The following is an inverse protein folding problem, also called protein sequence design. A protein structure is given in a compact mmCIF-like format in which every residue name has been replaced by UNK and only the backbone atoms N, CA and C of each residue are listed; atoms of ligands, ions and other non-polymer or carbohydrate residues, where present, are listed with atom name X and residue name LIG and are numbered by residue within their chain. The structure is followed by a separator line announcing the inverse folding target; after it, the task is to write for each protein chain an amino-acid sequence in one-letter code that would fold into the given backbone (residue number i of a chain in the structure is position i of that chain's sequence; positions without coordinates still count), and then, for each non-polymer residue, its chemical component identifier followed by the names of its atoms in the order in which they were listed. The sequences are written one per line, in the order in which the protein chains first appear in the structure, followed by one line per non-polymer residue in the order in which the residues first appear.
data_IF_254731669069
#
_entry.id   IF_254731669069
#
_cell.length_a   1.000
_cell.length_b   1.000
_cell.length_c   1.000
_cell.angle_alpha   90.00
_cell.angle_beta   90.00
_cell.angle_gamma   90.00
#
_symmetry.space_group_name_H-M   'P 1'
#
loop_
_entity.id
_entity.type
_entity.pdbx_description
1 polymer ?
#
# COMPACT_ATOMS: atom_id res chain seq x y z
N UNK A 1 -14.94 11.96 -6.28
CA UNK A 1 -13.21 11.54 -7.16
C UNK A 1 -13.32 10.18 -6.86
N UNK A 2 -12.13 9.84 -8.56
CA UNK A 2 -11.85 8.70 -8.14
C UNK A 2 -10.96 8.00 -7.25
N UNK A 3 -11.16 6.84 -6.75
CA UNK A 3 -10.21 6.31 -5.57
C UNK A 3 -9.28 5.42 -5.64
N UNK A 4 -10.21 4.47 -6.13
CA UNK A 4 -9.51 2.88 -6.41
C UNK A 4 -9.97 2.33 -7.72
N UNK A 5 -8.88 1.94 -8.36
CA UNK A 5 -9.67 1.23 -9.20
C UNK A 5 -9.67 -0.20 -9.00
N UNK A 6 -10.89 -0.99 -9.80
CA UNK A 6 -10.73 -2.45 -9.44
C UNK A 6 -9.71 -3.08 -10.10
N UNK A 7 -9.14 -3.70 -9.73
CA UNK A 7 -7.61 -4.29 -9.98
C UNK A 7 -8.28 -5.72 -10.40
N UNK A 8 -7.79 -6.00 -11.70
CA UNK A 8 -7.19 -7.52 -12.39
C UNK A 8 -6.17 -7.36 -13.28
N UNK A 9 -5.28 -8.60 -12.47
CA UNK A 9 -3.69 -8.24 -13.30
C UNK A 9 -3.40 -9.76 -13.87
N UNK A 10 -2.50 -9.85 -14.70
CA UNK A 10 -1.59 -11.01 -15.69
C UNK A 10 -0.65 -11.16 -15.07
N UNK A 11 -0.01 -10.60 -14.22
CA UNK A 11 1.33 -11.19 -13.66
C UNK A 11 1.47 -12.39 -13.20
N UNK A 12 2.66 -12.93 -12.62
CA UNK A 12 2.96 -14.79 -12.37
C UNK A 12 2.27 -14.77 -10.70
N UNK A 13 1.90 -13.35 -10.00
CA UNK A 13 1.22 -13.95 -8.78
C UNK A 13 -0.08 -13.76 -8.56
N UNK A 14 -0.56 -12.58 -9.86
CA UNK A 14 -2.11 -12.66 -9.84
C UNK A 14 -2.79 -13.90 -10.02
N UNK A 15 -1.49 -14.62 -11.49
CA UNK A 15 -2.34 -16.20 -11.42
C UNK A 15 -2.19 -17.02 -10.36
N UNK A 16 -0.96 -16.64 -9.79
CA UNK A 16 -0.72 -18.33 -8.46
C UNK A 16 -2.04 -17.72 -7.35
N UNK A 17 -2.40 -16.17 -7.12
CA UNK A 17 -2.89 -16.05 -5.68
C UNK A 17 -3.88 -15.00 -6.79
N UNK A 18 -5.10 -15.56 -7.30
CA UNK A 18 -6.90 -15.14 -8.13
C UNK A 18 -7.46 -14.21 -7.25
N UNK A 19 -7.51 -14.96 -5.59
CA UNK A 19 -8.33 -14.23 -4.84
C UNK A 19 -8.30 -13.12 -3.75
N UNK A 20 -7.03 -12.93 -4.61
CA UNK A 20 -6.60 -11.42 -3.57
C UNK A 20 -7.10 -10.29 -4.55
N UNK A 21 -7.88 -10.69 -5.95
CA UNK A 21 -8.16 -9.76 -6.87
C UNK A 21 -9.94 -10.34 -7.25
N UNK A 22 -10.00 -11.35 -7.15
CA UNK A 22 -11.49 -11.96 -7.70
C UNK A 22 -11.33 -13.34 -7.07
N UNK A 23 -12.49 -13.78 -6.39
CA UNK A 23 -12.94 -14.98 -5.77
C UNK A 23 -14.31 -15.53 -6.68
N UNK A 24 -13.77 -16.69 -7.06
CA UNK A 24 -14.70 -17.48 -8.09
C UNK A 24 -13.98 -18.65 -8.41
N UNK A 25 -15.01 -19.79 -8.80
CA UNK A 25 -14.73 -21.02 -9.41
C UNK A 25 -14.63 -20.84 -10.58
N UNK A 26 -14.67 -20.09 -11.55
CA UNK A 26 -14.00 -19.59 -12.86
C UNK A 26 -13.30 -19.03 -12.77
N UNK A 27 -12.36 -18.87 -14.18
CA UNK A 27 -11.40 -18.05 -14.47
C UNK A 27 -11.67 -16.84 -14.91
N UNK A 28 -11.26 -15.54 -14.53
CA UNK A 28 -11.06 -14.04 -15.46
C UNK A 28 -9.57 -13.88 -15.75
N UNK A 29 -10.08 -13.86 -16.97
CA UNK A 29 -8.85 -13.54 -17.96
C UNK A 29 -8.92 -12.43 -18.77
N UNK A 30 -7.78 -11.85 -19.03
CA UNK A 30 -7.27 -10.71 -19.79
C UNK A 30 -7.41 -10.93 -21.17
N UNK A 31 -8.41 -10.38 -22.00
CA UNK A 31 -8.43 -10.39 -23.93
C UNK A 31 -7.71 -9.26 -24.49
N UNK A 32 -6.13 -9.22 -24.63
CA UNK A 32 -5.22 -8.91 -24.81
C UNK A 32 -5.95 -8.45 -26.22
N UNK A 33 -6.65 -8.97 -27.32
CA UNK A 33 -7.40 -7.90 -28.18
C UNK A 33 -7.69 -7.13 -28.29
N UNK A 34 -8.81 -6.81 -27.14
CA UNK A 34 -9.50 -5.84 -26.72
C UNK A 34 -9.48 -5.29 -25.61
N UNK A 35 -8.18 -5.36 -24.59
CA UNK A 35 -7.54 -4.61 -23.57
C UNK A 35 -8.86 -4.91 -22.53
N UNK A 36 -9.49 -6.00 -22.47
CA UNK A 36 -10.70 -6.19 -21.66
C UNK A 36 -10.57 -7.56 -20.42
N UNK A 37 -11.27 -7.49 -19.67
CA UNK A 37 -11.25 -8.55 -18.50
C UNK A 37 -12.51 -9.77 -18.95
N UNK A 38 -12.23 -10.41 -19.20
CA UNK A 38 -13.61 -11.73 -19.42
C UNK A 38 -13.74 -12.31 -18.06
N UNK A 39 -14.92 -12.65 -17.58
CA UNK A 39 -15.51 -14.06 -17.61
C UNK A 39 -16.35 -14.70 -18.28
N UNK A 40 -15.78 -16.26 -18.71
CA UNK A 40 -16.27 -16.60 -19.75
C UNK A 40 -18.00 -17.82 -19.50
N UNK A 41 -18.40 -17.80 -18.19
CA UNK A 41 -19.02 -18.89 -17.98
C UNK A 41 -20.09 -17.75 -16.75
N UNK A 42 -21.40 -18.54 -17.22
CA UNK A 42 -21.91 -18.49 -15.63
C UNK A 42 -21.46 -18.48 -14.25
N UNK A 43 -21.78 -17.83 -13.35
CA UNK A 43 -21.42 -17.89 -12.19
C UNK A 43 -21.23 -16.90 -11.21
N UNK A 44 -20.66 -16.80 -9.82
CA UNK A 44 -20.34 -16.08 -9.32
C UNK A 44 -18.51 -15.08 -8.83
N UNK A 45 -18.53 -14.11 -9.54
CA UNK A 45 -17.45 -13.06 -9.40
C UNK A 45 -17.52 -12.60 -8.52
N UNK A 46 -16.91 -12.70 -7.05
CA UNK A 46 -16.87 -11.54 -5.76
C UNK A 46 -15.53 -11.36 -5.84
N UNK A 47 -15.77 -9.74 -5.82
CA UNK A 47 -14.34 -8.53 -5.53
C UNK A 47 -14.24 -8.24 -4.37
N UNK A 48 -14.81 -8.53 -2.80
CA UNK A 48 -14.92 -8.24 -1.90
C UNK A 48 -13.26 -8.83 -1.34
N UNK A 49 -12.10 -8.41 -2.04
CA UNK A 49 -11.23 -9.24 -1.97
C UNK A 49 -9.78 -8.42 -1.45
N UNK A 50 -9.06 -8.63 -0.91
CA UNK A 50 -7.87 -7.49 -0.64
C UNK A 50 -7.64 -6.03 -1.46
N UNK A 51 -7.38 -6.17 -2.56
CA UNK A 51 -7.33 -5.61 -3.74
C UNK A 51 -8.69 -4.50 -3.95
N UNK A 52 -9.49 -5.50 -4.12
CA UNK A 52 -11.19 -4.89 -4.47
C UNK A 52 -12.21 -4.49 -3.59
N UNK A 53 -11.80 -4.68 -2.61
CA UNK A 53 -12.84 -3.96 -1.38
C UNK A 53 -12.18 -2.90 -0.65
N UNK A 54 -13.68 -2.05 -0.34
CA UNK A 54 -13.00 -0.60 0.04
C UNK A 54 -13.11 -0.93 1.57
N UNK A 55 -11.92 -0.42 2.54
CA UNK A 55 -11.80 -0.16 3.89
C UNK A 55 -12.76 0.96 4.72
N UNK A 56 -14.18 0.86 4.41
CA UNK A 56 -14.89 1.91 4.92
C UNK A 56 -14.51 2.84 6.20
N UNK A 57 -14.47 1.82 6.57
CA UNK A 57 -14.48 2.03 8.69
C UNK A 57 -13.30 2.91 8.77
N UNK A 58 -12.17 2.49 7.94
CA UNK A 58 -11.26 3.43 8.11
C UNK A 58 -11.10 4.90 7.46
N UNK A 59 -11.07 4.64 6.11
CA UNK A 59 -12.33 5.52 5.26
C UNK A 59 -12.99 6.91 6.03
N UNK A 60 -13.53 6.27 6.80
CA UNK A 60 -14.65 7.12 7.68
C UNK A 60 -13.90 7.66 8.72
N UNK A 61 -13.37 6.92 9.27
CA UNK A 61 -12.31 7.52 10.43
C UNK A 61 -11.38 8.80 10.10
N UNK A 62 -9.96 8.32 8.68
CA UNK A 62 -8.77 9.20 8.71
C UNK A 62 -9.23 10.48 7.36
N UNK A 63 -10.18 10.26 6.94
CA UNK A 63 -10.71 11.10 5.59
C UNK A 63 -11.81 11.78 5.51
N UNK A 64 -12.36 12.73 4.87
CA UNK A 64 -13.17 13.60 4.67
C UNK A 64 -14.40 12.58 3.63
N UNK A 65 -14.58 11.80 3.38
CA UNK A 65 -15.07 11.06 2.44
C UNK A 65 -16.71 10.82 3.16
N UNK A 66 -17.71 11.02 2.45
CA UNK A 66 -19.37 11.27 2.96
C UNK A 66 -19.89 10.26 1.96
N UNK A 67 -19.60 10.08 1.07
CA UNK A 67 -20.34 8.96 -0.09
C UNK A 67 -19.31 8.10 -0.79
N UNK A 68 -19.93 7.12 -1.56
CA UNK A 68 -19.53 5.56 -1.77
C UNK A 68 -20.48 5.40 -3.19
N UNK A 69 -19.49 4.95 -4.27
CA UNK A 69 -20.02 4.54 -5.23
C UNK A 69 -19.13 3.84 -5.95
N UNK A 70 -19.97 3.06 -6.77
CA UNK A 70 -18.93 1.82 -7.80
C UNK A 70 -19.49 2.44 -8.87
N UNK A 71 -18.54 2.25 -9.77
CA UNK A 71 -18.50 2.25 -10.82
C UNK A 71 -17.90 0.93 -12.11
N UNK A 72 -19.17 1.15 -12.66
CA UNK A 72 -18.50 -0.52 -13.32
C UNK A 72 -18.71 -0.06 -15.16
N UNK A 73 -17.94 -0.18 -15.83
CA UNK A 73 -18.23 -0.71 -17.25
C UNK A 73 -18.67 -2.36 -17.66
N UNK A 74 -19.65 -2.60 -17.94
CA UNK A 74 -19.97 -4.11 -18.47
C UNK A 74 -20.30 -4.68 -19.77
N UNK A 75 -20.39 -5.39 -20.39
CA UNK A 75 -21.23 -5.96 -21.40
C UNK A 75 -20.73 -7.54 -21.72
N UNK A 76 -22.11 -8.30 -22.15
CA UNK A 76 -22.17 -9.36 -22.53
C UNK A 76 -23.68 -10.08 -21.84
N UNK A 77 -23.67 -10.94 -21.05
CA UNK A 77 -25.00 -12.33 -20.56
C UNK A 77 -25.92 -10.63 -20.04
N UNK A 78 -27.09 -11.08 -19.39
CA UNK A 78 -27.45 -10.63 -18.53
C UNK A 78 -26.62 -11.08 -16.96
N UNK A 79 -26.34 -9.73 -16.10
CA UNK A 79 -26.36 -10.41 -14.95
C UNK A 79 -26.70 -9.03 -13.71
N UNK A 80 -26.61 -9.41 -12.38
CA UNK A 80 -26.78 -8.80 -11.58
C UNK A 80 -25.19 -8.00 -10.47
N UNK A 81 -25.24 -6.94 -10.12
CA UNK A 81 -23.93 -6.30 -9.20
C UNK A 81 -24.89 -6.35 -8.49
N UNK A 82 -24.24 -7.44 -7.31
CA UNK A 82 -24.60 -6.76 -5.64
C UNK A 82 -23.84 -6.28 -5.24
N UNK A 83 -24.01 -5.03 -3.81
CA UNK A 83 -23.01 -5.09 -3.09
C UNK A 83 -22.87 -6.07 -2.09
N UNK A 84 -22.00 -5.95 -1.26
CA UNK A 84 -21.38 -6.86 -0.44
C UNK A 84 -20.85 -6.29 0.53
N UNK A 85 -20.55 -6.50 2.17
CA UNK A 85 -20.06 -5.67 3.30
C UNK A 85 -19.25 -7.23 3.62
N UNK A 86 -18.24 -6.59 4.72
CA UNK A 86 -17.93 -7.20 5.96
C UNK A 86 -18.42 -6.49 7.70
N UNK A 87 -18.92 -7.49 8.46
CA UNK A 87 -18.75 -6.69 9.64
C UNK A 87 -17.74 -7.23 10.36
N UNK A 88 -17.74 -6.55 12.10
CA UNK A 88 -16.39 -7.37 12.52
C UNK A 88 -16.39 -8.45 12.99
N UNK A 89 -17.50 -9.26 12.86
CA UNK A 89 -17.87 -10.82 12.96
C UNK A 89 -18.01 -11.74 11.39
N UNK A 90 -17.67 -10.93 10.23
CA UNK A 90 -17.99 -11.93 8.95
C UNK A 90 -17.08 -12.57 8.46
N UNK A 91 -17.01 -14.12 8.54
CA UNK A 91 -16.41 -14.86 8.18
C UNK A 91 -16.74 -14.73 6.03
N UNK A 92 -17.65 -14.31 5.49
CA UNK A 92 -17.46 -14.34 4.56
C UNK A 92 -18.24 -12.79 4.08
N UNK A 93 -18.30 -12.06 2.51
CA UNK A 93 -18.88 -11.16 2.22
C UNK A 93 -20.72 -11.45 2.52
N UNK A 94 -21.30 -10.57 2.89
CA UNK A 94 -22.93 -10.64 3.29
C UNK A 94 -23.21 -10.04 2.52
N UNK A 95 -24.09 -10.28 1.20
CA UNK A 95 -24.83 -9.29 0.63
C UNK A 95 -25.75 -7.45 1.51
N UNK A 96 -26.12 -7.01 0.75
CA UNK A 96 -26.23 -6.01 1.35
C UNK A 96 -28.01 -6.00 0.79
N UNK A 97 -28.84 -5.48 1.62
CA UNK A 97 -30.08 -5.90 0.77
C UNK A 97 -30.75 -4.84 0.46
N UNK A 98 -31.29 -4.75 -0.73
CA UNK A 98 -31.61 -3.46 -1.89
C UNK A 98 -30.24 -2.92 -2.11
N UNK A 99 -29.14 -3.50 -2.57
CA UNK A 99 -28.52 -2.73 -2.53
C UNK A 99 -27.65 -3.35 -3.61
N UNK A 100 -28.22 -3.67 -5.09
CA UNK A 100 -27.92 -4.82 -6.16
C UNK A 100 -28.67 -3.56 -7.30
N UNK A 101 -28.01 -3.65 -8.72
CA UNK A 101 -28.33 -3.84 -10.13
C UNK A 101 -28.30 -4.83 -11.05
N UNK A 102 -29.51 -4.83 -11.74
CA UNK A 102 -29.26 -6.30 -12.55
C UNK A 102 -29.57 -5.20 -13.83
N UNK A 103 -28.81 -5.82 -15.06
CA UNK A 103 -28.84 -5.22 -15.91
C UNK A 103 -28.73 -6.47 -17.06
N UNK A 104 -29.91 -6.34 -18.36
CA UNK A 104 -30.01 -6.97 -19.41
C UNK A 104 -28.31 -7.39 -20.04
N UNK A 105 -28.83 -8.37 -20.60
CA UNK A 105 -27.83 -9.02 -21.74
C UNK A 105 -27.51 -7.41 -22.98
N UNK A 106 -26.23 -6.98 -23.64
CA UNK A 106 -26.13 -6.35 -24.09
C UNK A 106 -24.71 -6.42 -24.90
N UNK A 107 -24.45 -6.22 -26.63
CA UNK A 107 -23.27 -6.52 -26.81
C UNK A 107 -22.41 -5.28 -26.88
N UNK A 108 -23.51 -3.97 -26.22
CA UNK A 108 -22.68 -2.54 -26.33
C UNK A 108 -22.56 -2.62 -24.38
N UNK A 109 -21.34 -1.76 -24.27
CA UNK A 109 -20.77 -1.21 -22.88
C UNK A 109 -21.72 -0.56 -22.39
N UNK A 110 -22.47 -0.91 -20.99
CA UNK A 110 -22.88 -0.57 -20.40
C UNK A 110 -22.09 -0.13 -18.89
N UNK A 111 -22.96 1.27 -18.66
CA UNK A 111 -22.17 1.78 -17.39
C UNK A 111 -23.47 1.96 -16.25
N UNK A 112 -22.46 0.76 -15.04
CA UNK A 112 -23.53 0.83 -13.80
C UNK A 112 -22.58 1.91 -12.82
N UNK A 113 -23.88 2.55 -12.46
CA UNK A 113 -23.05 3.11 -11.02
C UNK A 113 -23.97 3.10 -9.77
N UNK A 114 -23.77 2.35 -8.93
CA UNK A 114 -24.12 1.87 -8.13
C UNK A 114 -23.68 2.41 -6.89
N UNK A 115 -24.63 3.50 -5.78
CA UNK A 115 -24.54 4.33 -5.11
C UNK A 115 -24.32 3.31 -3.52
N UNK A 116 -23.41 3.27 -2.91
CA UNK A 116 -23.28 2.06 -1.82
C UNK A 116 -23.80 2.20 -0.60
N UNK A 117 -24.43 2.00 0.15
CA UNK A 117 -25.14 1.75 1.34
C UNK A 117 -23.95 1.62 2.32
N UNK A 118 -23.61 2.51 3.11
CA UNK A 118 -22.94 2.32 4.54
C UNK A 118 -23.59 2.45 5.62
N UNK A 119 -23.45 1.57 6.97
CA UNK A 119 -23.79 1.54 8.24
C UNK A 119 -22.68 1.24 8.99
N UNK A 120 -22.78 1.68 9.83
CA UNK A 120 -21.49 2.06 11.38
C UNK A 120 -20.92 1.33 11.74
N UNK A 121 -21.70 -0.18 11.47
CA UNK A 121 -21.37 -1.45 11.85
C UNK A 121 -20.06 -2.37 10.56
N UNK A 122 -20.15 -1.62 9.25
CA UNK A 122 -19.68 -2.03 8.24
C UNK A 122 -17.97 -1.69 8.28
N UNK A 123 -17.12 -2.70 8.45
CA UNK A 123 -15.61 -2.85 8.36
C UNK A 123 -15.29 -2.28 7.17
N UNK A 124 -15.43 -3.71 6.14
CA UNK A 124 -15.34 -3.42 4.57
C UNK A 124 -16.27 -3.43 3.56
N UNK A 125 -16.45 -2.96 2.49
CA UNK A 125 -17.32 -2.95 1.54
C UNK A 125 -17.05 -3.60 0.27
N UNK A 126 -17.73 -4.46 -0.38
CA UNK A 126 -17.02 -5.22 -2.27
C UNK A 126 -18.28 -5.06 -2.88
N UNK A 127 -18.12 -5.74 -3.63
CA UNK A 127 -19.16 -6.11 -4.58
C UNK A 127 -18.79 -7.48 -5.37
N UNK A 128 -19.95 -8.31 -5.87
CA UNK A 128 -19.72 -9.47 -6.59
C UNK A 128 -21.01 -9.44 -7.69
N UNK A 129 -20.28 -10.07 -8.98
CA UNK A 129 -20.86 -10.10 -10.31
C UNK A 129 -21.50 -11.62 -10.44
N UNK A 130 -22.84 -11.94 -10.04
CA UNK A 130 -23.63 -12.74 -11.02
C UNK A 130 -23.78 -12.61 -12.15
N UNK A 131 -23.23 -14.34 -13.30
CA UNK A 131 -24.15 -13.85 -14.49
C UNK A 131 -24.14 -14.95 -14.74
N UNK A 132 -25.27 -14.71 -15.82
CA UNK A 132 -25.38 -15.85 -16.62
C UNK A 132 -24.82 -16.57 -17.95
N UNK A 133 -24.13 -15.77 -18.05
CA UNK A 133 -22.60 -16.18 -19.28
C UNK A 133 -21.97 -15.17 -19.80
N UNK A 134 -21.01 -15.34 -20.57
CA UNK A 134 -20.06 -14.21 -20.09
C UNK A 134 -20.24 -13.05 -20.61
N UNK A 135 -19.31 -12.25 -19.23
CA UNK A 135 -19.11 -11.14 -19.37
C UNK A 135 -17.58 -10.38 -19.37
N UNK A 136 -17.53 -9.44 -20.02
CA UNK A 136 -16.33 -8.09 -20.03
C UNK A 136 -16.55 -7.09 -19.20
N UNK A 137 -15.52 -6.61 -18.78
CA UNK A 137 -15.58 -5.44 -17.27
C UNK A 137 -14.16 -4.90 -17.96
N UNK A 138 -14.49 -3.40 -17.68
CA UNK A 138 -13.40 -2.49 -17.81
C UNK A 138 -13.66 -0.84 -17.25
N UNK A 139 -12.41 0.25 -17.06
CA UNK A 139 -12.59 1.10 -16.35
C UNK A 139 -13.38 0.95 -15.40
N UNK A 140 -13.19 -0.04 -14.13
CA UNK A 140 -14.07 0.60 -13.10
C UNK A 140 -13.24 0.55 -12.15
N UNK A 141 -14.01 1.13 -10.85
CA UNK A 141 -13.22 2.07 -9.92
C UNK A 141 -14.51 2.11 -8.94
N UNK A 142 -13.81 2.46 -8.04
CA UNK A 142 -14.31 3.22 -6.72
C UNK A 142 -14.70 4.73 -6.83
N UNK A 143 -15.55 5.54 -6.54
CA UNK A 143 -15.43 6.83 -6.48
C UNK A 143 -15.97 7.34 -5.06
N UNK A 144 -15.82 8.13 -4.89
CA UNK A 144 -15.76 8.82 -3.27
C UNK A 144 -16.64 10.43 -3.88
N UNK A 145 -17.44 10.85 -2.79
CA UNK A 145 -17.96 11.93 -2.46
C UNK A 145 -17.04 12.68 -0.90
N UNK A 146 -16.85 13.74 -1.42
CA UNK A 146 -15.88 14.62 -0.07
C UNK A 146 -16.40 15.82 0.34
N UNK A 147 -16.15 15.73 1.63
CA UNK A 147 -16.63 17.28 2.35
C UNK A 147 -15.55 17.97 2.48
N UNK A 148 -15.64 19.29 1.36
CA UNK A 148 -14.42 20.34 1.85
C UNK A 148 -13.26 19.96 0.51
N UNK A 149 -12.58 20.94 0.58
CA UNK A 149 -11.91 20.84 -0.37
C UNK A 149 -10.39 19.50 -0.68
N UNK A 150 -10.03 19.45 -1.46
CA UNK A 150 -8.83 18.23 -1.72
C UNK A 150 -7.40 18.60 -0.76
N UNK A 151 -7.02 18.00 -0.36
CA UNK A 151 -5.45 18.43 0.22
C UNK A 151 -4.18 18.96 -1.68
N UNK A 152 -3.64 19.49 -1.36
CA UNK A 152 -2.76 19.91 -2.16
C UNK A 152 -1.63 18.71 -1.97
N UNK A 153 -1.29 17.51 -2.57
CA UNK A 153 -0.44 16.54 -2.48
C UNK A 153 0.84 16.51 -3.36
N UNK A 154 1.96 16.73 -3.18
CA UNK A 154 3.35 16.74 -4.01
C UNK A 154 4.00 15.29 -3.14
N UNK A 155 3.97 14.17 -4.12
CA UNK A 155 4.31 13.38 -3.77
C UNK A 155 5.40 12.75 -4.31
N UNK A 156 6.52 11.95 -3.40
CA UNK A 156 7.94 12.13 -3.61
C UNK A 156 7.89 9.61 -3.70
N UNK A 157 8.53 9.64 -4.35
CA UNK A 157 8.87 8.49 -3.56
C UNK A 157 10.29 7.84 -4.21
N UNK A 158 10.72 7.68 -2.90
CA UNK A 158 12.42 7.70 -2.47
C UNK A 158 12.71 6.31 -2.57
N UNK A 159 13.42 5.66 -3.76
CA UNK A 159 14.57 4.39 -3.42
C UNK A 159 15.88 4.44 -3.18
N UNK A 160 16.82 3.61 -2.63
CA UNK A 160 17.59 3.36 -2.10
C UNK A 160 18.16 1.90 -2.69
N UNK A 161 19.25 2.27 -3.45
CA UNK A 161 19.65 1.19 -4.23
C UNK A 161 21.51 0.76 -4.12
N UNK A 162 21.30 -0.56 -4.05
CA UNK A 162 23.04 -0.39 -3.89
C UNK A 162 23.53 -2.07 -4.99
N UNK A 163 24.26 -2.43 -5.98
CA UNK A 163 23.71 -2.91 -7.06
C UNK A 163 22.88 -3.99 -7.45
N UNK A 164 21.78 -3.69 -7.34
CA UNK A 164 20.35 -4.07 -7.74
C UNK A 164 20.02 -3.33 -8.77
N UNK A 165 20.83 -3.51 -9.85
CA UNK A 165 20.55 -2.92 -10.74
C UNK A 165 19.12 -3.22 -12.24
N UNK A 166 18.89 -4.26 -12.23
CA UNK A 166 17.54 -5.07 -12.85
C UNK A 166 16.17 -4.99 -12.22
N UNK A 167 16.46 -4.85 -10.42
CA UNK A 167 15.26 -5.09 -9.85
C UNK A 167 15.15 -3.24 -10.08
N UNK A 168 16.13 -1.96 -9.49
CA UNK A 168 15.48 -0.57 -10.04
C UNK A 168 15.00 -0.04 -11.67
N UNK A 169 16.09 -0.73 -12.37
CA UNK A 169 15.29 -0.02 -13.84
C UNK A 169 14.14 -0.95 -14.25
N UNK A 170 13.38 -1.81 -13.73
CA UNK A 170 12.51 -2.49 -13.94
C UNK A 170 11.19 -1.53 -12.71
N UNK A 171 11.05 -1.19 -11.48
CA UNK A 171 10.26 -0.20 -10.78
C UNK A 171 10.40 1.08 -11.65
N UNK A 172 11.20 1.55 -11.78
CA UNK A 172 11.10 2.78 -12.95
C UNK A 172 10.54 2.92 -14.31
N UNK A 173 10.98 1.54 -14.43
CA UNK A 173 10.18 1.05 -16.02
C UNK A 173 8.33 1.34 -15.76
N UNK A 174 7.91 0.64 -14.37
CA UNK A 174 6.76 0.34 -14.17
C UNK A 174 5.89 1.81 -13.28
N UNK A 175 6.93 2.70 -12.99
CA UNK A 175 6.95 4.01 -12.37
C UNK A 175 6.52 4.67 -13.74
N UNK A 176 7.52 4.98 -14.42
CA UNK A 176 7.06 5.70 -15.62
C UNK A 176 6.15 5.63 -16.70
N UNK A 177 5.63 4.21 -16.92
CA UNK A 177 4.48 3.02 -17.73
C UNK A 177 3.18 3.93 -16.86
N UNK A 178 3.04 3.07 -15.73
CA UNK A 178 1.90 3.18 -14.91
C UNK A 178 1.48 4.62 -13.49
N UNK A 179 2.22 5.13 -13.55
CA UNK A 179 2.19 6.13 -12.80
C UNK A 179 2.27 7.38 -13.72
N UNK A 180 3.63 8.18 -14.07
CA UNK A 180 3.66 9.00 -14.98
C UNK A 180 3.21 9.49 -16.01
N UNK A 181 2.76 8.09 -16.89
CA UNK A 181 2.33 7.91 -17.98
C UNK A 181 1.05 8.01 -17.99
N UNK A 182 0.22 7.97 -17.10
CA UNK A 182 -0.98 6.84 -16.89
C UNK A 182 -2.11 8.07 -17.35
N UNK A 183 -2.26 9.07 -17.04
CA UNK A 183 -3.44 10.08 -17.33
C UNK A 183 -4.26 10.54 -16.42
N UNK A 184 -3.71 9.86 -14.75
CA UNK A 184 -4.60 10.06 -13.72
C UNK A 184 -3.92 11.06 -12.79
N UNK A 185 -4.99 11.70 -11.86
CA UNK A 185 -4.37 12.89 -11.51
C UNK A 185 -2.77 12.94 -10.55
N UNK A 186 -2.49 11.87 -10.13
CA UNK A 186 -0.80 11.64 -9.49
C UNK A 186 0.34 11.51 -10.72
N UNK A 187 -0.09 11.80 -11.99
CA UNK A 187 0.87 11.87 -13.10
C UNK A 187 1.47 13.32 -12.60
N UNK A 188 0.89 14.65 -12.50
CA UNK A 188 1.24 15.52 -12.98
C UNK A 188 2.04 16.09 -11.21
N UNK A 189 2.10 15.20 -10.03
CA UNK A 189 1.70 15.26 -8.52
C UNK A 189 3.11 14.49 -8.21
N UNK A 190 3.82 14.13 -9.01
CA UNK A 190 4.40 12.92 -8.42
C UNK A 190 6.15 12.92 -9.19
N UNK A 191 6.86 12.69 -7.94
CA UNK A 191 8.33 12.54 -8.36
C UNK A 191 8.92 11.36 -7.78
N UNK A 192 10.05 10.67 -8.89
CA UNK A 192 10.54 9.60 -8.64
C UNK A 192 12.07 9.69 -8.62
N UNK A 193 12.85 9.78 -7.11
CA UNK A 193 14.19 10.24 -6.94
C UNK A 193 14.53 8.52 -6.59
N UNK A 194 15.74 8.18 -7.22
CA UNK A 194 16.58 6.89 -7.21
C UNK A 194 18.04 6.92 -6.25
N UNK A 195 18.52 6.91 -5.13
CA UNK A 195 19.35 7.10 -4.78
C UNK A 195 20.13 6.03 -4.67
N UNK A 196 20.90 6.02 -5.58
CA UNK A 196 22.45 4.87 -6.36
C UNK A 196 23.55 5.38 -5.32
N UNK A 197 23.63 4.34 -4.50
CA UNK A 197 24.93 4.02 -3.56
C UNK A 197 25.92 2.90 -4.14
N UNK A 198 25.68 2.73 -4.94
CA UNK A 198 26.69 1.72 -5.67
C UNK A 198 27.44 3.02 -6.66
N UNK A 199 26.76 3.71 -7.10
CA UNK A 199 27.05 4.46 -8.71
C UNK A 199 27.26 3.28 -9.45
N UNK A 200 26.45 2.59 -9.80
CA UNK A 200 26.28 1.61 -11.19
C UNK A 200 25.37 1.89 -11.84
N UNK A 201 24.09 2.73 -12.00
CA UNK A 201 23.24 3.37 -12.59
C UNK A 201 23.87 4.09 -14.03
N UNK A 202 23.00 3.79 -15.07
CA UNK A 202 22.95 4.82 -15.90
C UNK A 202 22.37 5.96 -16.00
N UNK A 203 22.58 7.20 -15.03
CA UNK A 203 22.06 8.37 -14.97
C UNK A 203 21.37 8.91 -15.89
N UNK A 204 21.75 9.05 -17.19
CA UNK A 204 21.40 9.57 -18.37
C UNK A 204 20.42 9.25 -19.23
N UNK A 205 20.71 7.50 -19.35
CA UNK A 205 19.23 6.64 -19.41
C UNK A 205 18.46 6.46 -18.86
N UNK A 206 18.64 6.64 -17.08
CA UNK A 206 17.13 6.50 -16.45
C UNK A 206 16.75 7.76 -15.62
N UNK A 207 17.20 8.72 -16.10
CA UNK A 207 16.43 9.77 -15.60
C UNK A 207 15.66 10.31 -16.72
N UNK A 208 15.28 11.62 -15.95
CA UNK A 208 14.19 12.27 -17.15
C UNK A 208 12.62 12.11 -17.04
N UNK A 209 11.51 12.68 -17.29
CA UNK A 209 10.33 12.87 -17.07
C UNK A 209 9.83 12.04 -16.01
N UNK A 210 10.20 13.05 -15.00
CA UNK A 210 9.89 12.81 -13.40
C UNK A 210 10.66 11.93 -12.63
N UNK A 211 11.57 11.24 -13.30
CA UNK A 211 12.68 10.86 -12.46
C UNK A 211 14.15 11.23 -12.36
N UNK A 212 14.66 10.96 -11.15
CA UNK A 212 15.84 11.37 -11.31
C UNK A 212 16.33 10.24 -10.21
N UNK A 213 18.12 9.67 -10.95
CA UNK A 213 18.78 9.15 -10.55
C UNK A 213 19.71 10.07 -9.76
N UNK A 214 20.33 10.18 -8.32
CA UNK A 214 21.27 10.80 -7.81
C UNK A 214 22.51 9.55 -7.15
N UNK A 215 23.67 9.65 -7.76
CA UNK A 215 24.38 9.01 -7.51
C UNK A 215 24.69 9.57 -5.98
N UNK A 216 25.39 8.67 -5.16
CA UNK A 216 25.69 8.34 -3.77
C UNK A 216 26.88 7.75 -3.58
N UNK A 217 27.57 7.94 -2.26
CA UNK A 217 27.89 7.26 -1.37
C UNK A 217 27.57 6.08 -1.01
N UNK A 218 28.13 4.89 -0.42
CA UNK A 218 27.63 3.77 -0.13
C UNK A 218 27.63 4.37 1.90
N UNK A 219 26.48 4.83 2.02
CA UNK A 219 26.03 5.22 3.54
C UNK A 219 25.16 4.03 3.99
N UNK A 220 25.21 2.97 3.14
CA UNK A 220 23.44 1.87 4.04
C UNK A 220 22.09 2.20 3.56
N UNK A 221 21.22 2.12 4.08
CA UNK A 221 19.63 2.39 3.46
C UNK A 221 19.71 3.24 4.29
N UNK A 222 20.24 3.63 5.87
CA UNK A 222 19.83 4.52 6.83
C UNK A 222 19.98 6.91 6.11
N UNK A 223 21.51 6.26 5.30
CA UNK A 223 22.07 7.68 4.53
C UNK A 223 21.59 7.32 3.29
N UNK A 224 20.80 6.38 2.49
CA UNK A 224 20.43 6.42 1.17
C UNK A 224 18.86 7.38 1.44
N UNK A 225 18.30 6.80 2.45
CA UNK A 225 16.47 7.00 2.77
C UNK A 225 16.72 8.80 3.25
N UNK A 226 18.23 9.06 3.49
CA UNK A 226 17.66 10.37 4.40
C UNK A 226 18.09 11.36 3.38
N UNK A 227 19.91 10.98 1.70
CA UNK A 227 19.76 11.82 0.85
C UNK A 227 18.08 11.73 0.09
N UNK A 228 17.62 10.80 -0.36
CA UNK A 228 16.49 11.25 -0.57
C UNK A 228 14.96 11.96 0.00
N UNK A 229 14.90 11.63 1.39
CA UNK A 229 14.51 13.03 1.97
C UNK A 229 15.33 14.55 1.96
N UNK A 230 15.82 14.65 1.93
CA UNK A 230 16.61 15.84 1.71
C UNK A 230 16.80 15.70 0.10
N UNK A 231 16.85 15.41 -0.56
CA UNK A 231 16.36 15.93 -1.86
C UNK A 231 15.30 15.93 -1.91
N UNK A 232 13.81 15.58 -1.33
CA UNK A 232 12.31 15.64 -1.47
C UNK A 232 12.01 17.14 -0.71
N UNK A 233 12.42 17.28 0.58
CA UNK A 233 13.16 18.74 0.79
C UNK A 233 13.36 19.87 -0.44
N UNK A 234 14.35 19.49 -0.74
CA UNK A 234 15.03 20.35 -1.54
C UNK A 234 14.12 20.77 -3.08
N UNK A 235 13.34 19.86 -3.40
CA UNK A 235 12.68 19.96 -5.18
C UNK A 235 11.84 20.93 -4.99
N UNK A 236 11.49 21.13 -6.26
CA UNK A 236 10.58 22.63 -6.79
C UNK A 236 9.32 21.84 -7.75
N UNK A 237 7.99 21.67 -7.66
CA UNK A 237 7.23 22.32 -6.14
C UNK A 237 7.82 21.38 -5.16
N UNK A 238 7.48 22.46 -4.00
CA UNK A 238 8.06 21.34 -2.67
C UNK A 238 6.86 20.03 -2.67
N UNK A 239 7.71 19.25 -2.21
CA UNK A 239 7.21 18.03 -1.83
C UNK A 239 6.53 18.03 -0.54
N UNK A 240 5.14 17.24 -0.37
CA UNK A 240 4.12 17.62 0.96
C UNK A 240 4.82 15.86 1.82
N UNK A 241 4.81 15.34 0.65
CA UNK A 241 5.19 13.59 1.14
C UNK A 241 6.26 12.90 0.57
N UNK A 242 6.97 11.88 1.46
CA UNK A 242 7.75 11.44 0.65
C UNK A 242 7.69 9.65 1.33
N UNK A 243 7.35 8.86 -0.25
CA UNK A 243 7.56 7.81 0.16
C UNK A 243 8.33 6.96 -0.19
N UNK A 244 8.54 6.18 1.27
CA UNK A 244 10.08 5.31 1.15
C UNK A 244 9.88 3.63 0.64
N UNK A 245 10.25 3.37 -0.12
CA UNK A 245 10.58 2.02 -0.97
C UNK A 245 11.51 1.44 -0.87
N UNK A 246 11.79 -0.20 -0.75
CA UNK A 246 13.10 -1.14 -1.20
C UNK A 246 13.31 -0.60 -2.36
N UNK A 247 14.30 -1.12 -3.07
CA UNK A 247 14.37 -1.35 -4.42
C UNK A 247 13.85 -2.34 -5.33
N UNK A 248 14.06 -3.53 -4.62
CA UNK A 248 13.77 -5.11 -4.80
C UNK A 248 12.35 -5.29 -4.51
N UNK A 249 11.72 -4.76 -4.23
CA UNK A 249 9.98 -5.22 -4.10
C UNK A 249 9.63 -4.97 -5.56
N UNK A 250 8.55 -6.07 -5.33
CA UNK A 250 7.24 -5.90 -6.21
C UNK A 250 6.40 -4.95 -6.03
N UNK A 251 5.64 -3.82 -6.11
CA UNK A 251 5.01 -3.01 -5.96
C UNK A 251 3.75 -2.76 -7.27
N UNK A 252 2.20 -3.09 -6.93
CA UNK A 252 1.18 -2.78 -7.48
C UNK A 252 1.34 -0.99 -7.68
N UNK A 253 0.98 -0.56 -8.61
CA UNK A 253 1.22 0.89 -9.24
C UNK A 253 0.02 1.08 -8.38
N UNK A 254 -1.06 0.23 -8.72
CA UNK A 254 -2.49 1.05 -7.78
C UNK A 254 -2.26 1.41 -6.14
N UNK A 255 -1.63 0.53 -5.44
CA UNK A 255 -0.59 0.77 -4.26
C UNK A 255 -0.23 2.60 -4.29
N UNK A 256 0.46 2.99 -5.12
CA UNK A 256 0.88 4.60 -4.89
C UNK A 256 0.01 5.40 -5.53
N UNK A 257 -1.23 4.84 -6.58
CA UNK A 257 -2.01 5.65 -6.44
C UNK A 257 -3.44 6.14 -5.28
N UNK A 258 -3.46 4.81 -4.87
CA UNK A 258 -4.08 4.61 -3.73
C UNK A 258 -3.65 5.80 -2.80
N UNK A 259 -2.75 5.43 -1.97
CA UNK A 259 -1.67 6.39 -1.16
C UNK A 259 -1.93 7.86 -1.86
N UNK A 260 -1.56 8.12 -3.02
CA UNK A 260 -1.79 9.70 -3.12
C UNK A 260 -3.27 10.21 -3.29
N UNK A 261 -4.24 9.02 -3.70
CA UNK A 261 -5.46 9.86 -3.62
C UNK A 261 -5.73 9.76 -1.48
N UNK A 262 -5.57 8.74 -0.46
CA UNK A 262 -5.65 8.80 0.35
C UNK A 262 -5.25 10.11 0.88
N UNK A 263 -3.73 10.33 0.89
CA UNK A 263 -3.27 11.88 1.26
C UNK A 263 -4.03 13.12 0.77
N UNK A 264 -4.93 12.82 -0.53
CA UNK A 264 -5.79 13.96 -0.88
C UNK A 264 -6.70 14.64 0.17
N UNK A 265 -7.90 13.38 0.41
CA UNK A 265 -8.96 13.43 1.78
C UNK A 265 -8.53 13.19 2.91
N UNK A 266 -6.87 13.28 3.18
CA UNK A 266 -7.00 12.90 4.99
C UNK A 266 -7.16 14.20 6.01
N UNK A 267 -8.47 14.26 6.17
CA UNK A 267 -8.98 15.30 7.79
C UNK A 267 -7.86 15.88 8.33
N UNK A 268 -7.55 16.87 8.70
CA UNK A 268 -6.37 18.12 9.33
C UNK A 268 -5.84 17.52 9.96
N UNK A 269 -6.73 16.53 11.65
CA UNK A 269 -5.63 15.83 11.89
C UNK A 269 -5.03 14.25 11.49
N UNK A 270 -5.15 14.07 10.73
CA UNK A 270 -4.44 13.04 10.25
C UNK A 270 -3.62 13.01 9.10
N UNK A 271 -3.27 14.71 8.74
CA UNK A 271 -2.45 15.22 7.94
C UNK A 271 -0.83 15.05 8.10
N UNK A 272 -0.33 14.30 9.50
CA UNK A 272 0.79 13.85 9.58
C UNK A 272 0.84 12.72 10.43
N UNK A 273 -0.39 11.68 10.23
CA UNK A 273 0.21 10.29 10.49
C UNK A 273 0.33 9.94 9.16
N UNK A 274 1.65 8.46 9.30
CA UNK A 274 2.71 8.12 8.38
C UNK A 274 1.60 7.19 7.64
N UNK A 275 1.97 6.70 6.79
CA UNK A 275 0.60 5.91 5.66
C UNK A 275 1.88 3.79 5.69
N UNK A 276 1.20 3.36 5.87
CA UNK A 276 1.98 1.95 6.35
C UNK A 276 2.14 1.25 4.89
N UNK A 277 2.19 0.62 4.34
CA UNK A 277 1.95 -0.05 3.36
C UNK A 277 2.46 -1.90 3.71
N UNK A 278 1.43 -2.89 3.41
CA UNK A 278 2.00 -4.42 4.06
C UNK A 278 3.12 -4.94 3.49
N UNK A 279 4.09 -5.54 3.77
CA UNK A 279 5.00 -6.54 3.00
C UNK A 279 4.15 -7.86 3.12
N UNK A 280 3.93 -8.52 1.66
CA UNK A 280 3.43 -10.10 1.54
C UNK A 280 4.65 -10.47 1.44
N UNK A 281 4.73 -11.99 1.42
CA UNK A 281 5.92 -12.53 1.12
C UNK A 281 5.58 -13.04 -0.75
N UNK A 282 7.27 -12.61 -0.98
CA UNK A 282 6.90 -12.91 -2.07
C UNK A 282 6.88 -14.29 -2.81
N UNK A 283 7.29 -15.47 -1.79
CA UNK A 283 7.23 -16.83 -1.77
C UNK A 283 6.07 -17.00 -1.79
N UNK A 284 5.04 -16.90 -0.73
CA UNK A 284 3.92 -16.98 -0.75
C UNK A 284 2.87 -15.51 -0.95
N UNK A 285 2.64 -15.45 -1.85
CA UNK A 285 2.03 -13.98 -2.42
C UNK A 285 0.64 -13.28 -1.63
N UNK A 286 0.43 -14.77 -0.71
CA UNK A 286 -1.12 -14.56 -0.21
C UNK A 286 -1.22 -14.23 1.29
N UNK A 287 0.52 -14.15 1.89
CA UNK A 287 0.81 -13.75 3.02
C UNK A 287 1.03 -12.77 3.70
N UNK A 288 0.48 -12.21 4.55
CA UNK A 288 0.96 -11.18 5.24
C UNK A 288 2.01 -10.98 6.32
N UNK A 289 2.81 -10.71 5.81
CA UNK A 289 4.08 -10.57 6.98
C UNK A 289 3.82 -9.61 8.26
N UNK A 290 3.76 -8.27 7.52
CA UNK A 290 3.78 -6.97 8.38
C UNK A 290 3.17 -5.98 7.67
N UNK A 291 2.31 -5.21 8.15
CA UNK A 291 1.98 -3.93 7.63
C UNK A 291 2.12 -2.43 8.77
N UNK A 292 2.57 -3.13 10.20
CA UNK A 292 2.95 -2.11 11.36
C UNK A 292 3.72 -3.10 12.14
N UNK A 293 4.73 -2.68 12.14
CA UNK A 293 5.61 -2.98 13.26
C UNK A 293 5.80 -2.48 14.71
N UNK A 294 6.08 -3.41 15.93
CA UNK A 294 6.61 -2.38 17.20
C UNK A 294 8.44 -2.67 17.73
N UNK A 295 8.47 -1.93 18.30
CA UNK A 295 9.63 -2.78 19.19
C UNK A 295 9.47 -2.94 20.47
N UNK A 296 9.88 -4.49 20.86
CA UNK A 296 9.51 -4.69 22.11
C UNK A 296 10.31 -4.65 23.20
N UNK A 297 9.98 -4.48 24.65
CA UNK A 297 10.86 -3.65 25.51
C UNK A 297 12.25 -4.59 25.87
N UNK A 298 12.12 -6.02 24.88
CA UNK A 298 13.88 -6.33 25.10
C UNK A 298 13.96 -5.80 24.04
N UNK A 299 13.87 -5.06 23.16
CA UNK A 299 14.46 -4.40 22.06
C UNK A 299 14.62 -5.18 20.54
N UNK A 300 13.28 -5.94 20.47
CA UNK A 300 13.08 -7.06 19.41
C UNK A 300 12.24 -6.29 18.65
N UNK A 301 12.18 -6.77 17.37
CA UNK A 301 10.71 -6.42 15.88
C UNK A 301 10.12 -7.50 15.97
N UNK A 302 9.01 -7.06 16.22
CA UNK A 302 7.61 -7.85 16.09
C UNK A 302 6.55 -7.27 15.06
N UNK A 303 5.90 -7.73 14.25
CA UNK A 303 4.82 -7.45 13.72
C UNK A 303 3.41 -6.79 14.76
N UNK A 304 2.59 -5.73 14.86
CA UNK A 304 1.80 -5.42 15.78
C UNK A 304 0.47 -6.65 15.52
N UNK A 305 0.53 -7.23 14.35
CA UNK A 305 -0.96 -7.83 13.94
C UNK A 305 -0.19 -9.72 13.94
N UNK A 306 -0.89 -10.87 13.99
CA UNK A 306 -0.55 -12.14 13.22
C UNK A 306 -0.66 -12.10 12.35
N UNK A 307 0.57 -13.01 11.94
CA UNK A 307 0.22 -13.62 10.40
C UNK A 307 -1.38 -13.82 9.75
N UNK A 308 -1.26 -13.42 8.48
CA UNK A 308 -2.52 -13.33 7.86
C UNK A 308 -2.65 -13.17 6.66
N UNK A 309 -3.71 -14.53 5.35
CA UNK A 309 -3.73 -14.68 5.12
C UNK A 309 -4.96 -13.94 4.07
N UNK A 310 -4.45 -12.83 3.34
CA UNK A 310 -4.93 -12.16 2.60
C UNK A 310 -5.87 -12.36 1.28
N UNK A 311 -6.12 -13.79 1.20
CA UNK A 311 -7.00 -14.16 0.62
C UNK A 311 -8.42 -14.64 1.25
N UNK A 312 -8.03 -14.74 2.58
CA UNK A 312 -9.29 -14.90 3.11
C UNK A 312 -10.39 -13.96 3.32
N UNK A 313 -11.71 -13.75 3.89
CA UNK A 313 -12.33 -12.67 3.77
C UNK A 313 -12.46 -12.51 5.56
N UNK A 314 -12.49 -13.14 6.45
CA UNK A 314 -11.82 -12.71 7.97
C UNK A 314 -10.68 -12.60 8.42
N UNK A 315 -9.60 -12.44 7.77
CA UNK A 315 -8.53 -11.71 7.62
C UNK A 315 -8.51 -10.63 6.77
N UNK A 316 -8.97 -10.26 5.83
CA UNK A 316 -9.33 -8.69 5.36
C UNK A 316 -9.92 -8.22 6.65
N UNK A 317 -11.12 -8.57 7.15
CA UNK A 317 -12.08 -7.85 8.35
C UNK A 317 -10.81 -7.77 9.18
N UNK A 318 -10.39 -8.55 9.82
CA UNK A 318 -9.25 -8.41 11.09
C UNK A 318 -8.43 -7.65 10.95
N UNK A 319 -7.66 -7.13 9.56
CA UNK A 319 -6.63 -6.58 9.44
C UNK A 319 -7.11 -5.26 9.14
N UNK A 320 -8.30 -4.94 9.03
CA UNK A 320 -8.92 -3.27 9.28
C UNK A 320 -8.75 -3.04 10.37
N UNK A 321 -9.74 -4.12 11.37
CA UNK A 321 -9.72 -3.49 12.52
C UNK A 321 -9.56 -3.66 13.66
N UNK A 322 -7.93 -4.36 13.08
CA UNK A 322 -7.06 -4.45 14.15
C UNK A 322 -6.49 -3.10 14.81
N UNK A 323 -6.78 -2.98 16.32
CA UNK A 323 -6.85 -1.95 17.77
C UNK A 323 -5.38 -2.39 18.19
N UNK A 324 -4.31 -1.27 17.92
CA UNK A 324 -2.79 -1.67 18.88
C UNK A 324 -3.37 -1.65 20.27
N UNK A 325 -2.40 -2.19 20.88
CA UNK A 325 -2.47 -2.26 22.34
C UNK A 325 -1.63 -0.85 23.00
N UNK A 326 -1.60 -0.64 24.20
CA UNK A 326 -0.94 0.79 24.86
C UNK A 326 0.51 0.54 24.70
N UNK A 327 0.90 -0.44 24.23
CA UNK A 327 2.28 -0.40 24.11
C UNK A 327 2.65 -0.69 22.68
N UNK A 328 2.09 -1.22 22.22
CA UNK A 328 2.48 -1.38 20.72
C UNK A 328 2.16 0.43 20.12
N UNK A 329 1.15 1.02 20.44
CA UNK A 329 0.89 2.85 20.08
C UNK A 329 1.99 3.68 20.48
N UNK A 330 3.00 3.02 21.76
CA UNK A 330 3.89 3.99 21.61
C UNK A 330 5.12 3.79 21.36
N UNK A 331 5.11 2.47 20.75
CA UNK A 331 6.90 1.91 19.77
C UNK A 331 6.15 1.41 18.76
N UNK A 332 5.33 1.88 17.93
CA UNK A 332 5.30 1.37 16.80
C UNK A 332 5.84 1.93 15.53
N UNK A 333 6.39 1.39 14.28
CA UNK A 333 7.34 2.40 12.92
C UNK A 333 6.35 1.28 11.91
N UNK A 334 7.05 2.32 10.99
CA UNK A 334 6.24 1.66 9.65
C UNK A 334 7.54 1.36 9.35
N UNK A 335 7.74 -0.13 8.26
CA UNK A 335 9.07 -0.58 7.82
C UNK A 335 9.19 0.88 6.27
N UNK A 336 10.53 0.78 5.85
CA UNK A 336 11.03 1.40 5.21
C UNK A 336 10.70 0.37 3.33
N UNK A 337 9.89 -0.65 3.69
CA UNK A 337 9.63 -1.27 2.02
C UNK A 337 8.41 -0.45 1.64
N UNK A 338 7.95 0.36 2.38
CA UNK A 338 6.72 0.77 1.83
C UNK A 338 6.09 1.99 3.18
N UNK A 339 6.64 3.33 3.25
CA UNK A 339 6.64 3.98 4.12
C UNK A 339 6.18 5.70 3.82
N UNK A 340 5.08 5.89 4.05
CA UNK A 340 4.81 7.18 3.03
C UNK A 340 5.10 8.89 4.47
N UNK A 341 5.74 9.27 4.47
CA UNK A 341 5.82 10.49 5.26
C UNK A 341 6.02 11.65 5.34
N UNK A 342 5.07 12.37 5.86
CA UNK A 342 4.51 13.96 5.79
C UNK A 342 6.28 14.71 5.73
N UNK A 343 6.54 15.33 4.95
CA UNK A 343 7.60 16.57 5.25
C UNK A 343 7.87 17.16 6.34
N UNK A 344 6.64 17.62 6.77
CA UNK A 344 6.69 18.60 8.13
C UNK A 344 7.09 17.57 9.21
N UNK A 345 6.53 16.12 9.62
CA UNK A 345 6.88 15.24 10.26
C UNK A 345 8.75 15.39 10.36
N UNK A 346 9.46 15.08 9.33
CA UNK A 346 10.75 15.11 9.05
C UNK A 346 11.18 16.53 9.60
N UNK A 347 10.67 17.63 9.19
CA UNK A 347 10.94 19.11 9.02
C UNK A 347 11.08 19.35 10.66
N UNK A 348 10.00 18.71 11.82
CA UNK A 348 9.57 18.98 13.07
C UNK A 348 10.65 17.76 13.87
N UNK A 349 11.25 16.51 13.63
CA UNK A 349 12.09 15.78 13.96
C UNK A 349 13.58 15.49 13.78
N UNK A 350 13.66 16.02 12.72
CA UNK A 350 14.87 15.90 11.49
C UNK A 350 15.14 14.59 11.14
N UNK A 351 16.46 14.51 10.19
CA UNK A 351 16.77 13.33 9.50
C UNK A 351 16.81 12.02 10.87
N UNK A 352 16.79 11.09 9.77
CA UNK A 352 16.93 9.62 10.43
C UNK A 352 18.61 9.46 10.92
N UNK A 353 18.79 9.16 12.14
CA UNK A 353 20.11 8.02 12.64
C UNK A 353 21.03 7.77 11.84
N UNK A 354 22.33 7.97 11.25
CA UNK A 354 23.30 7.47 10.23
C UNK A 354 23.85 6.16 10.71
N UNK A 355 22.74 5.03 10.58
CA UNK A 355 22.96 3.84 11.93
C UNK A 355 23.19 2.64 10.95
N UNK A 356 23.47 3.17 9.67
CA UNK A 356 23.80 2.35 8.69
C UNK A 356 22.90 1.63 7.58
N UNK A 357 22.55 0.72 8.50
CA UNK A 357 21.53 -0.55 8.20
C UNK A 357 20.82 -1.11 9.35
N UNK A 358 19.61 -1.48 9.15
CA UNK A 358 18.49 -2.14 10.28
C UNK A 358 18.38 -1.07 11.07
N UNK A 359 17.31 -0.89 11.88
CA UNK A 359 16.66 -0.13 12.76
C UNK A 359 16.53 1.22 12.21
N UNK A 360 16.88 1.59 11.32
CA UNK A 360 16.46 2.85 11.03
C UNK A 360 15.42 3.64 10.84
N UNK A 361 14.24 2.74 10.01
CA UNK A 361 12.82 2.57 9.87
C UNK A 361 11.87 2.60 11.74
N UNK A 362 12.76 1.35 12.44
CA UNK A 362 11.91 1.71 13.55
C UNK A 362 12.33 2.86 14.83
N UNK A 363 14.05 2.78 14.45
CA UNK A 363 14.02 4.42 15.60
C UNK A 363 13.30 5.24 15.53
N UNK A 364 13.19 5.62 13.78
CA UNK A 364 12.79 6.94 13.23
C UNK A 364 11.18 6.83 13.44
N UNK A 365 10.40 6.09 13.11
CA UNK A 365 9.25 5.95 13.17
C UNK A 365 8.55 6.06 14.72
N UNK A 366 9.30 5.81 15.46
CA UNK A 366 9.40 5.33 17.14
C UNK A 366 9.51 6.84 17.46
N UNK A 367 10.33 7.32 17.46
CA UNK A 367 11.15 8.52 17.57
C UNK A 367 10.03 9.56 17.11
N UNK A 368 9.36 10.11 16.40
CA UNK A 368 8.64 10.55 15.31
C UNK A 368 7.05 11.09 16.03
N UNK A 369 7.02 9.98 17.28
CA UNK A 369 5.49 10.10 17.97
C UNK A 369 4.39 10.12 16.85
N UNK A 370 4.07 9.48 15.64
CA UNK A 370 3.29 9.92 14.79
C UNK A 370 2.02 8.73 14.84
N UNK A 371 0.81 8.84 14.59
CA UNK A 371 0.01 8.07 14.47
C UNK A 371 0.32 7.06 12.66
N UNK A 372 -0.14 6.04 12.97
CA UNK A 372 0.04 5.27 11.52
C UNK A 372 -1.50 4.92 10.79
N UNK A 373 -1.44 4.99 10.00
CA UNK A 373 -2.45 4.19 9.03
C UNK A 373 -1.97 3.52 8.12
N UNK A 374 -2.55 2.27 8.12
CA UNK A 374 -2.41 0.96 7.77
C UNK A 374 -3.81 0.78 6.17
N UNK A 375 -4.00 0.38 5.40
CA UNK A 375 -5.08 -0.29 4.80
C UNK A 375 -4.83 -1.53 3.35
N UNK A 376 -5.78 -2.37 3.64
CA UNK A 376 -5.72 -3.13 2.34
C UNK A 376 -5.65 -2.57 0.88
N UNK A 377 -5.10 -3.53 0.48
CA UNK A 377 -4.16 -2.92 -0.95
C UNK A 377 -3.54 -1.78 -1.00
N UNK A 378 -2.69 -1.89 0.34
CA UNK A 378 -1.45 -1.10 0.25
C UNK A 378 -0.65 -1.93 0.16
N UNK A 379 0.39 -2.42 -0.58
CA UNK A 379 1.62 -3.43 -0.55
C UNK A 379 2.28 -3.38 -0.99
N UNK A 380 3.57 -3.87 -0.74
CA UNK A 380 4.78 -4.47 -1.63
C UNK A 380 4.51 -6.18 -1.39
N UNK A 381 5.28 -6.30 -2.54
CA UNK A 381 5.94 -8.05 -2.38
C UNK A 381 7.55 -8.49 -1.89
N UNK A 382 7.67 -8.49 -1.01
CA UNK A 382 9.63 -8.83 -0.66
C UNK A 382 9.66 -9.91 -0.50
N UNK A 383 11.31 -10.34 -0.75
CA UNK A 383 11.72 -11.54 -0.21
C UNK A 383 11.79 -11.82 1.35
N UNK A 384 11.49 -12.96 1.67
CA UNK A 384 11.97 -13.33 3.52
C UNK A 384 13.59 -12.69 3.62
N UNK A 385 13.23 -12.14 5.45
CA UNK A 385 14.32 -11.73 5.37
C UNK A 385 15.33 -12.94 5.95
N UNK A 386 14.79 -14.48 6.64
CA UNK A 386 15.22 -15.24 6.49
C UNK A 386 16.35 -15.92 6.02
N UNK A 387 15.89 -15.85 4.31
CA UNK A 387 16.97 -15.84 3.13
C UNK A 387 17.99 -15.30 2.88
N UNK A 388 18.20 -14.46 4.03
CA UNK A 388 19.16 -13.44 3.48
C UNK A 388 19.50 -12.71 4.67
N UNK A 389 20.07 -13.94 5.65
CA UNK A 389 20.76 -13.88 6.61
C UNK A 389 22.31 -13.76 6.95
N UNK A 390 22.87 -12.63 7.38
CA UNK A 390 24.16 -12.02 7.59
C UNK A 390 24.73 -11.74 8.88
N UNK A 391 25.30 -12.98 9.54
CA UNK A 391 25.75 -12.43 10.66
C UNK A 391 26.59 -11.61 11.46
N UNK A 392 27.05 -10.73 10.54
CA UNK A 392 27.47 -9.15 10.44
C UNK A 392 26.65 -8.13 10.88
N UNK A 393 25.54 -8.52 10.12
CA UNK A 393 23.95 -7.63 10.54
C UNK A 393 23.68 -7.95 11.40
N UNK A 394 23.31 -9.20 11.31
CA UNK A 394 22.01 -9.42 12.02
C UNK A 394 22.54 -9.11 13.66
N UNK A 395 23.68 -10.04 14.07
CA UNK A 395 24.17 -10.21 15.19
C UNK A 395 25.07 -8.55 15.41
N UNK A 396 25.60 -8.17 14.73
CA UNK A 396 26.00 -6.69 15.34
C UNK A 396 25.70 -5.76 14.73
N UNK A 397 25.23 -4.97 13.78
CA UNK A 397 24.45 -4.16 13.63
C UNK A 397 23.14 -3.96 14.16
N UNK A 398 21.71 -4.77 14.21
CA UNK A 398 21.06 -4.74 14.75
C UNK A 398 21.45 -5.12 16.42
N UNK A 399 21.77 -5.42 16.80
CA UNK A 399 22.40 -5.53 18.11
C UNK A 399 22.27 -4.07 18.39
N UNK A 400 23.17 -3.20 18.04
CA UNK A 400 24.03 -2.34 18.31
C UNK A 400 23.12 -1.09 18.30
N UNK A 401 22.13 -1.32 16.73
CA UNK A 401 21.24 -0.11 16.55
C UNK A 401 19.97 -0.34 17.53
N UNK A 402 19.60 -1.66 17.77
CA UNK A 402 18.65 -1.51 18.78
C UNK A 402 19.05 -0.59 20.12
N UNK A 403 20.16 -1.03 20.52
CA UNK A 403 20.81 -0.52 21.65
C UNK A 403 20.39 1.10 21.41
N UNK A 404 21.03 1.95 20.33
CA UNK A 404 20.99 3.50 20.28
C UNK A 404 19.56 3.36 19.87
N UNK A 405 18.70 2.94 19.53
CA UNK A 405 16.80 3.00 19.48
C UNK A 405 16.24 3.56 20.50
N UNK A 406 16.77 2.50 21.78
CA UNK A 406 16.12 1.81 22.91
C UNK A 406 16.45 3.42 23.62
N UNK A 407 17.74 4.12 23.61
CA UNK A 407 18.17 4.93 23.91
C UNK A 407 17.68 6.21 23.37
N UNK A 408 17.45 6.24 22.34
CA UNK A 408 16.88 7.54 22.01
C UNK A 408 15.11 7.75 21.75
N UNK A 409 14.76 6.81 22.33
CA UNK A 409 13.32 6.78 21.99
C UNK A 409 12.78 6.51 23.60
N UNK A 410 13.69 6.76 24.48
CA UNK A 410 13.39 6.65 25.70
C UNK A 410 12.76 4.78 26.04
N UNK A 411 13.24 4.15 25.75
CA UNK A 411 13.07 2.90 25.85
C UNK A 411 14.00 1.85 26.72
N UNK A 412 15.52 2.86 26.86
CA UNK A 412 16.60 1.78 27.35
C UNK A 412 16.08 1.33 28.79
N UNK A 413 16.68 0.04 28.96
CA UNK A 413 15.92 -0.47 30.52
C UNK A 413 17.19 -0.28 31.51
N UNK A 414 16.45 -0.22 32.56
CA UNK A 414 17.31 0.29 33.76
C UNK A 414 18.80 -0.71 33.94
N UNK A 415 19.23 0.07 34.79
CA UNK A 415 20.74 -0.61 34.93
C UNK A 415 20.69 -1.83 35.63
N UNK A 416 19.21 -2.63 35.79
CA UNK A 416 19.23 -4.40 36.74
C UNK A 416 18.86 -5.23 35.25
N UNK A 417 18.08 -5.01 34.52
CA UNK A 417 18.01 -5.25 33.18
C UNK A 417 19.45 -6.05 32.52
N UNK A 418 20.37 -4.64 32.26
CA UNK A 418 21.54 -4.75 31.72
C UNK A 418 22.85 -5.77 31.85
N UNK A 419 22.17 -5.82 33.43
CA UNK A 419 23.09 -7.16 33.95
C UNK A 419 22.76 -8.61 34.22
N UNK A 420 21.35 -9.03 33.81
CA UNK A 420 20.90 -10.20 33.42
C UNK A 420 21.38 -10.62 32.10
#
# INVERSE_FOLDING_TARGET
MKFANILLETNPRSVAYPALYCRSDQPVVFDEQFGEWKMFNAGTFDFSTYFNSLSVMKLRKYTSATSFMLHLELKGAACEVQQTMGDAFAHDPLPVEGASKVLSASDDWQVVDLPLTITDDMVIVGFLIKTEGAVAIRNSYYELGIDGELNDVELVLSTTTFKKEAFIERNIGLVKDKIINSGDSIADHFHMYVIDNGRTLDVEKLSGNRVQVVPNDNVGGAGGFTRGMITAMEQIPKATNILLMDDDVAVSPESIKRTYNLLRILKPEHRNDMISGAMLNYEVGEDQWEDIGNMTQQGTFAGCKPPLRLTLFEDLVYNEMYTPTKWQRNNMYAAWWYCCIPISVIEKNGLPLPVFVRCDDAEYGIRCKTGFITMNGLCVWHMSFFERYNAAVERYQTTRNTMIAQATCGMAPGADFMRE
#
